data_IF_336531226606
#
_entry.id   IF_336531226606
#
_cell.length_a   1.000
_cell.length_b   1.000
_cell.length_c   1.000
_cell.angle_alpha   90.00
_cell.angle_beta   90.00
_cell.angle_gamma   90.00
#
_symmetry.space_group_name_H-M   'P 1'
#
loop_
_entity.id
_entity.type
_entity.pdbx_description
1 polymer ?
#
# COMPACT_ATOMS: atom_id res chain seq x y z
N UNK A 1 -24.41 -16.75 -29.08
CA UNK A 1 -23.83 -16.44 -28.65
C UNK A 1 -23.24 -16.29 -27.96
N UNK A 2 -22.91 -16.03 -27.70
CA UNK A 2 -23.14 -15.83 -26.83
C UNK A 2 -22.27 -15.06 -26.40
N UNK A 3 -22.51 -14.54 -25.86
CA UNK A 3 -22.44 -14.15 -24.99
C UNK A 3 -21.74 -14.14 -24.04
N UNK A 4 -21.61 -14.08 -23.67
CA UNK A 4 -20.75 -13.91 -23.02
C UNK A 4 -20.85 -13.65 -22.03
N UNK A 5 -20.89 -13.41 -21.70
CA UNK A 5 -20.61 -13.26 -20.78
C UNK A 5 -19.60 -13.33 -19.93
N UNK A 6 -19.81 -13.03 -19.69
CA UNK A 6 -19.47 -12.39 -18.94
C UNK A 6 -19.18 -12.06 -17.65
N UNK A 7 -19.04 -11.74 -17.02
CA UNK A 7 -19.03 -12.02 -16.23
C UNK A 7 -18.84 -11.28 -15.26
N UNK A 8 -19.21 -11.08 -14.90
CA UNK A 8 -19.06 -10.37 -14.28
C UNK A 8 -18.22 -10.05 -14.04
N UNK A 9 -18.52 -9.89 -13.54
CA UNK A 9 -18.64 -8.71 -13.14
C UNK A 9 -18.06 -8.51 -11.81
N UNK A 10 -17.27 -8.05 -11.84
CA UNK A 10 -17.72 -7.89 -10.44
C UNK A 10 -18.07 -6.85 -10.00
N UNK A 11 -18.43 -6.73 -9.30
CA UNK A 11 -18.62 -5.77 -9.10
C UNK A 11 -18.28 -4.74 -8.80
N UNK A 12 -18.05 -4.29 -9.64
CA UNK A 12 -17.68 -2.88 -9.22
C UNK A 12 -18.58 -2.37 -7.96
N UNK A 13 -17.73 -1.86 -7.29
CA UNK A 13 -18.06 -0.97 -5.89
C UNK A 13 -18.92 -0.21 -6.77
N UNK A 14 -19.97 0.06 -6.43
CA UNK A 14 -21.10 1.52 -6.37
C UNK A 14 -19.88 2.53 -6.58
N UNK A 15 -20.06 3.37 -7.27
CA UNK A 15 -19.53 4.33 -7.30
C UNK A 15 -19.66 5.10 -6.08
N UNK A 16 -18.87 5.11 -5.51
CA UNK A 16 -19.03 6.20 -4.24
C UNK A 16 -19.58 7.57 -4.73
N UNK A 17 -19.75 7.95 -3.24
CA UNK A 17 -20.56 9.72 -3.79
C UNK A 17 -19.48 10.18 -4.45
N UNK A 18 -18.91 9.93 -4.45
CA UNK A 18 -17.25 10.94 -5.20
C UNK A 18 -17.14 10.73 -6.81
N UNK A 19 -17.94 9.39 -7.35
CA UNK A 19 -18.16 8.95 -8.39
C UNK A 19 -16.54 8.43 -9.11
N UNK A 20 -15.67 7.96 -8.20
CA UNK A 20 -14.20 8.10 -8.62
C UNK A 20 -14.16 6.44 -8.68
N UNK A 21 -13.64 5.98 -9.48
CA UNK A 21 -13.03 4.50 -8.97
C UNK A 21 -12.57 4.18 -8.12
N UNK A 22 -11.99 3.43 -7.05
CA UNK A 22 -11.24 2.88 -6.04
C UNK A 22 -9.96 2.96 -6.62
N UNK A 23 -8.98 3.71 -5.16
CA UNK A 23 -7.82 3.46 -5.70
C UNK A 23 -6.62 3.17 -4.82
N UNK A 24 -5.74 2.35 -4.70
CA UNK A 24 -4.79 1.75 -3.53
C UNK A 24 -3.23 2.44 -4.00
N UNK A 25 -2.61 2.94 -2.53
CA UNK A 25 -1.54 2.87 -2.81
C UNK A 25 -0.53 1.46 -2.59
N UNK A 26 0.05 1.25 -3.79
CA UNK A 26 0.70 0.38 -4.10
C UNK A 26 2.67 0.59 -3.23
N UNK A 27 3.49 -0.42 -2.54
CA UNK A 27 4.50 -0.16 -2.13
C UNK A 27 5.42 -1.55 -1.89
N UNK A 28 6.49 -1.49 -2.72
CA UNK A 28 7.16 -2.41 -3.07
C UNK A 28 8.85 -1.99 -1.96
N UNK A 29 8.87 -2.79 -0.65
CA UNK A 29 9.58 -2.71 0.14
C UNK A 29 10.81 -3.62 0.28
N UNK A 30 11.92 -3.37 -1.01
CA UNK A 30 13.28 -3.36 -1.22
C UNK A 30 13.80 -3.55 0.13
N UNK A 31 15.04 -4.17 -0.04
CA UNK A 31 16.49 -4.28 1.02
C UNK A 31 17.16 -3.16 0.84
N UNK A 32 17.12 -2.22 -0.33
CA UNK A 32 17.59 -0.92 -0.31
C UNK A 32 17.04 0.26 -0.74
N UNK A 33 15.97 -0.05 -1.31
CA UNK A 33 15.43 1.02 -1.55
C UNK A 33 13.72 0.86 -1.51
N UNK A 34 12.75 1.38 -1.47
CA UNK A 34 11.28 1.14 -1.90
C UNK A 34 10.71 2.22 -2.23
N UNK A 35 9.51 2.06 -3.25
CA UNK A 35 8.99 2.35 -4.19
C UNK A 35 7.40 2.23 -3.87
N UNK A 36 6.64 3.47 -4.38
CA UNK A 36 4.92 3.65 -3.91
C UNK A 36 4.29 4.51 -5.46
N UNK A 37 3.67 4.15 -4.90
CA UNK A 37 2.21 4.88 -6.00
C UNK A 37 0.81 4.97 -6.02
N UNK A 38 0.13 5.59 -7.03
CA UNK A 38 -1.55 5.19 -6.58
C UNK A 38 -1.59 4.18 -7.71
N UNK A 39 -2.14 3.25 -7.35
CA UNK A 39 -2.91 2.33 -8.28
C UNK A 39 -4.50 1.99 -8.32
N UNK A 40 -5.10 2.37 -9.69
CA UNK A 40 -6.23 1.91 -9.81
C UNK A 40 -7.01 0.33 -9.79
N UNK A 41 -7.60 0.05 -9.76
CA UNK A 41 -7.79 -1.49 -9.50
C UNK A 41 -7.68 -2.76 -10.83
N UNK A 42 -7.32 -1.45 -12.07
CA UNK A 42 -6.72 -2.35 -13.13
C UNK A 42 -5.23 -3.21 -13.08
N UNK A 43 -4.44 -2.74 -11.67
CA UNK A 43 -3.35 -2.36 -11.56
C UNK A 43 -2.84 -1.17 -12.87
N UNK A 44 -3.11 -0.06 -13.09
CA UNK A 44 -2.73 0.98 -13.45
C UNK A 44 -2.08 2.47 -12.60
N UNK A 45 -1.12 2.47 -12.92
CA UNK A 45 -0.47 3.60 -12.61
C UNK A 45 -1.41 4.86 -12.84
N UNK A 46 -2.03 5.47 -11.62
CA UNK A 46 -2.50 6.44 -11.19
C UNK A 46 -1.84 7.91 -10.42
N UNK A 47 -0.64 7.81 -11.19
CA UNK A 47 0.12 9.29 -10.17
C UNK A 47 1.55 8.81 -10.23
N UNK A 48 2.57 9.77 -10.02
CA UNK A 48 4.05 9.42 -10.38
C UNK A 48 4.69 8.38 -9.46
N UNK A 49 5.44 7.18 -9.89
CA UNK A 49 6.19 6.69 -8.82
C UNK A 49 7.21 7.49 -7.69
N UNK A 50 6.79 7.34 -6.65
CA UNK A 50 8.21 8.27 -6.11
C UNK A 50 9.04 6.99 -4.90
N UNK A 51 10.03 7.18 -4.79
CA UNK A 51 10.53 6.01 -3.87
C UNK A 51 11.54 6.92 -2.79
N UNK A 52 12.29 6.16 -2.04
CA UNK A 52 13.14 6.52 -1.10
C UNK A 52 13.76 5.32 -0.45
N UNK A 53 15.16 5.58 0.04
CA UNK A 53 16.42 4.45 0.49
C UNK A 53 15.76 3.70 1.20
N UNK A 54 15.68 2.79 1.67
CA UNK A 54 14.86 1.65 2.89
C UNK A 54 16.55 1.64 3.67
N UNK A 55 15.44 2.21 5.33
CA UNK A 55 16.20 2.41 6.46
C UNK A 55 16.66 1.04 6.87
N UNK A 56 17.02 0.02 5.65
CA UNK A 56 17.07 -1.66 6.65
C UNK A 56 18.08 -1.93 7.51
N UNK A 57 19.04 -0.93 8.10
CA UNK A 57 19.71 -1.06 9.31
C UNK A 57 19.69 -0.52 10.56
N UNK A 58 18.72 0.06 10.50
CA UNK A 58 18.61 1.28 11.40
C UNK A 58 17.41 0.85 12.53
N UNK A 59 16.76 -0.70 12.23
CA UNK A 59 15.39 -0.92 12.46
C UNK A 59 13.89 -0.71 12.40
N UNK A 60 12.89 -1.19 13.13
CA UNK A 60 11.55 -1.26 12.42
C UNK A 60 10.95 -0.03 12.80
N UNK A 61 10.73 0.73 13.67
CA UNK A 61 10.44 2.02 14.59
C UNK A 61 11.13 2.66 13.03
N UNK A 62 12.44 2.88 12.36
CA UNK A 62 12.89 3.42 11.19
C UNK A 62 12.23 2.81 9.91
N UNK A 63 11.97 1.63 10.08
CA UNK A 63 11.64 1.21 8.68
C UNK A 63 9.96 1.86 8.39
N UNK A 64 9.05 1.57 9.35
CA UNK A 64 7.87 2.22 9.73
C UNK A 64 7.84 3.42 9.59
N UNK A 65 8.44 4.44 9.85
CA UNK A 65 8.80 5.51 9.49
C UNK A 65 8.62 5.84 8.15
N UNK A 66 9.50 5.19 7.32
CA UNK A 66 10.05 5.67 6.01
C UNK A 66 8.91 5.10 5.51
N UNK A 67 8.34 3.85 5.48
CA UNK A 67 7.28 3.46 4.94
C UNK A 67 6.04 4.44 4.97
N UNK A 68 5.57 5.00 6.02
CA UNK A 68 4.56 5.41 6.40
C UNK A 68 4.65 7.12 5.96
N UNK A 69 6.28 7.94 5.59
CA UNK A 69 6.41 8.76 4.81
C UNK A 69 6.47 8.64 3.36
N UNK A 70 6.50 7.61 3.03
CA UNK A 70 6.55 7.45 1.51
C UNK A 70 5.18 6.92 1.33
N UNK A 71 4.31 6.53 2.07
CA UNK A 71 2.57 6.21 1.81
C UNK A 71 1.96 8.06 1.54
N UNK A 72 2.79 8.31 2.42
CA UNK A 72 1.93 10.11 2.28
C UNK A 72 2.56 11.08 1.28
N UNK A 73 3.62 10.79 1.13
CA UNK A 73 4.66 11.37 -0.03
C UNK A 73 3.62 11.20 -1.33
N UNK A 74 3.27 9.63 -1.03
CA UNK A 74 2.50 9.34 -2.86
C UNK A 74 0.98 9.90 -2.71
N UNK A 75 0.41 10.13 -1.30
CA UNK A 75 -0.75 10.72 -1.43
C UNK A 75 -0.82 11.90 -1.99
N UNK A 76 -0.73 12.68 -1.07
CA UNK A 76 0.03 14.35 -1.60
C UNK A 76 0.24 14.50 -2.61
N UNK A 77 1.25 14.03 -3.58
CA UNK A 77 1.74 14.10 -4.84
C UNK A 77 1.05 13.51 -5.89
N UNK A 78 0.19 12.47 -5.66
CA UNK A 78 -0.77 11.56 -6.43
C UNK A 78 -2.45 12.47 -6.29
N UNK A 79 -2.51 13.14 -5.07
CA UNK A 79 -3.73 13.96 -5.23
C UNK A 79 -3.93 15.32 -5.31
N UNK A 80 -2.69 16.03 -5.67
CA UNK A 80 -2.67 17.35 -5.36
C UNK A 80 -3.28 18.01 -5.94
N UNK A 81 -3.62 17.69 -7.81
CA UNK A 81 -4.27 18.40 -8.29
C UNK A 81 -5.67 17.97 -8.77
N UNK A 82 -6.09 16.71 -8.36
CA UNK A 82 -7.27 16.70 -8.23
C UNK A 82 -8.41 16.28 -6.94
N UNK A 83 -8.94 17.46 -6.82
CA UNK A 83 -9.96 17.33 -5.41
C UNK A 83 -10.74 15.97 -5.42
N UNK A 84 -10.64 15.48 -4.45
CA UNK A 84 -11.76 14.65 -3.99
C UNK A 84 -10.61 12.99 -4.76
N UNK A 85 -9.68 13.30 -5.39
CA UNK A 85 -9.10 11.79 -5.39
C UNK A 85 -8.87 11.16 -3.97
N UNK A 86 -8.03 11.79 -2.97
CA UNK A 86 -7.93 11.27 -1.87
C UNK A 86 -8.88 10.47 -1.27
N UNK A 87 -9.86 10.99 -1.35
CA UNK A 87 -11.30 10.02 -0.64
C UNK A 87 -11.36 8.51 -1.98
N UNK A 88 -10.90 8.68 -2.72
CA UNK A 88 -11.17 7.28 -3.23
C UNK A 88 -9.80 6.43 -2.85
N UNK A 89 -8.97 6.85 -2.41
CA UNK A 89 -8.37 5.85 -1.62
C UNK A 89 -8.89 5.11 -0.89
N UNK A 90 -8.79 3.33 -1.14
CA UNK A 90 -9.51 3.12 -0.02
C UNK A 90 -8.76 1.71 0.66
N UNK A 91 -7.49 1.61 0.14
CA UNK A 91 -6.57 0.48 1.03
C UNK A 91 -4.98 0.98 0.76
N UNK A 92 -4.16 0.59 1.13
CA UNK A 92 -2.90 0.62 1.19
C UNK A 92 -1.95 -1.11 0.82
N UNK A 93 -1.45 -1.42 -0.32
CA UNK A 93 -0.96 -2.86 -0.44
C UNK A 93 0.45 -2.86 -0.26
N UNK A 94 1.31 -3.26 0.24
CA UNK A 94 2.71 -3.29 0.64
C UNK A 94 3.15 -4.86 0.29
N UNK A 95 4.34 -4.92 -0.59
CA UNK A 95 5.13 -6.27 -0.89
C UNK A 95 6.01 -6.10 -0.22
N UNK A 96 6.51 -7.26 0.34
CA UNK A 96 7.70 -7.32 0.99
C UNK A 96 8.24 -8.55 1.03
N UNK A 97 9.50 -8.76 0.80
CA UNK A 97 10.03 -10.04 0.94
C UNK A 97 10.09 -10.86 2.46
N UNK A 98 9.73 -12.25 2.23
CA UNK A 98 9.74 -12.81 3.66
C UNK A 98 8.48 -13.42 3.73
N UNK A 99 7.92 -14.00 4.99
CA UNK A 99 7.00 -14.55 4.97
C UNK A 99 5.98 -13.85 6.17
N UNK A 100 4.91 -13.43 5.63
CA UNK A 100 3.98 -12.36 5.97
C UNK A 100 2.78 -13.14 6.60
N UNK A 101 1.82 -12.69 7.74
CA UNK A 101 0.89 -13.45 8.60
C UNK A 101 -0.32 -12.01 7.88
N UNK A 102 -0.94 -12.51 7.02
CA UNK A 102 -1.55 -12.06 5.95
C UNK A 102 -3.05 -11.31 6.88
N UNK A 103 -3.33 -11.90 7.90
CA UNK A 103 -4.45 -11.31 8.66
C UNK A 103 -3.92 -10.72 10.14
N UNK A 104 -2.57 -10.66 10.06
CA UNK A 104 -2.48 -9.93 11.75
C UNK A 104 -1.52 -9.06 10.87
N UNK A 105 -1.30 -8.55 9.69
CA UNK A 105 -0.44 -7.79 9.41
C UNK A 105 1.30 -7.55 9.77
N UNK A 106 1.66 -8.98 10.54
CA UNK A 106 2.87 -9.45 10.60
C UNK A 106 3.73 -9.63 9.89
N UNK A 107 5.41 -9.59 9.94
CA UNK A 107 6.50 -10.23 9.50
C UNK A 107 6.88 -11.45 10.25
N UNK A 108 6.28 -12.88 9.75
CA UNK A 108 6.65 -13.96 10.71
C UNK A 108 8.25 -14.32 10.49
N UNK A 109 8.73 -13.95 9.52
CA UNK A 109 10.03 -14.43 9.16
C UNK A 109 10.76 -13.20 7.84
N UNK A 110 11.79 -12.83 7.81
CA UNK A 110 12.57 -11.91 6.76
C UNK A 110 13.69 -13.04 6.91
N UNK A 111 14.84 -12.22 5.62
CA UNK A 111 16.07 -12.61 5.83
C UNK A 111 16.94 -11.15 6.51
N UNK A 112 18.11 -11.40 6.34
CA UNK A 112 19.26 -10.32 7.22
C UNK A 112 19.28 -8.86 6.43
N UNK A 113 18.31 -8.99 5.32
CA UNK A 113 18.49 -7.71 4.73
C UNK A 113 17.72 -6.38 5.84
N UNK A 114 16.94 -6.75 6.17
CA UNK A 114 16.18 -6.00 7.03
C UNK A 114 16.59 -6.22 8.73
N UNK A 115 17.18 -5.62 9.58
CA UNK A 115 17.29 -5.83 10.72
C UNK A 115 16.04 -5.86 11.70
N UNK A 116 16.04 -6.94 12.19
CA UNK A 116 15.12 -7.18 13.57
C UNK A 116 13.43 -6.59 12.85
N UNK A 117 13.20 -7.12 11.35
CA UNK A 117 12.25 -7.80 10.39
C UNK A 117 11.37 -8.31 10.85
N UNK A 118 11.81 -9.27 11.29
CA UNK A 118 10.88 -10.55 11.77
C UNK A 118 9.98 -10.55 13.07
N UNK A 119 9.34 -10.36 13.23
CA UNK A 119 8.07 -10.08 14.18
C UNK A 119 7.28 -8.84 14.02
N UNK A 120 7.93 -7.86 13.10
CA UNK A 120 7.29 -6.30 13.36
C UNK A 120 5.77 -6.45 12.47
N UNK A 121 4.49 -5.49 13.35
CA UNK A 121 3.85 -5.67 13.14
C UNK A 121 3.22 -4.13 12.00
N UNK A 122 3.58 -4.78 10.72
CA UNK A 122 3.37 -3.70 9.77
C UNK A 122 2.35 -3.21 9.33
N UNK A 123 1.13 -3.68 9.45
CA UNK A 123 -0.30 -3.47 9.35
C UNK A 123 -0.88 -2.36 10.53
N UNK A 124 -0.15 -2.99 11.81
CA UNK A 124 -0.58 -1.90 13.25
C UNK A 124 0.10 -0.02 13.29
N UNK A 125 1.59 -0.90 12.73
CA UNK A 125 2.48 0.46 12.66
C UNK A 125 2.09 1.37 11.73
N UNK A 126 1.79 1.02 10.53
CA UNK A 126 1.96 2.08 9.21
C UNK A 126 0.66 3.00 9.73
N UNK A 127 -0.70 1.63 10.65
CA UNK A 127 -1.85 2.71 10.90
C UNK A 127 -2.09 3.79 11.28
N UNK A 128 -1.09 3.41 12.67
CA UNK A 128 -0.32 4.13 13.67
C UNK A 128 0.01 5.30 13.20
N UNK A 129 0.78 5.59 11.78
CA UNK A 129 1.48 6.73 11.90
C UNK A 129 0.79 7.63 10.64
N UNK A 130 -0.26 6.45 9.50
CA UNK A 130 -0.86 7.60 8.89
C UNK A 130 -1.94 8.88 9.43
N UNK A 131 -2.14 9.64 8.84
CA UNK A 131 -3.00 10.52 9.49
C UNK A 131 -4.66 10.22 9.47
N UNK A 132 -4.92 10.57 10.45
CA UNK A 132 -6.80 9.99 10.20
C UNK A 132 -7.69 11.22 9.47
N UNK A 133 -7.23 11.74 8.52
CA UNK A 133 -7.80 12.44 7.90
C UNK A 133 -9.30 12.68 8.06
N UNK A 134 -9.71 12.55 8.98
CA UNK A 134 -10.86 12.72 9.90
C UNK A 134 -12.18 11.27 9.44
N UNK A 135 -11.67 10.50 8.69
CA UNK A 135 -11.95 9.50 9.25
C UNK A 135 -10.82 8.20 9.12
N UNK A 136 -11.36 6.97 9.26
CA UNK A 136 -10.36 5.69 9.86
C UNK A 136 -9.67 5.96 8.53
N UNK A 137 -8.15 5.75 9.47
CA UNK A 137 -7.32 5.31 8.10
C UNK A 137 -7.77 4.11 7.47
N UNK A 138 -7.68 3.64 5.78
CA UNK A 138 -8.06 2.82 4.88
C UNK A 138 -7.09 1.19 5.42
N UNK A 139 -7.40 0.46 4.83
CA UNK A 139 -6.95 -0.87 5.53
C UNK A 139 -5.38 -1.20 4.73
N UNK A 140 -4.64 -1.64 5.31
CA UNK A 140 -3.57 -2.05 5.12
C UNK A 140 -3.53 -3.79 4.39
N UNK A 141 -2.84 -3.49 3.11
CA UNK A 141 -2.61 -5.00 2.81
C UNK A 141 -1.37 -5.24 2.62
N UNK A 142 -1.38 -6.49 2.94
CA UNK A 142 -0.06 -6.87 2.01
C UNK A 142 -0.22 -8.22 1.06
N UNK A 143 1.18 -7.71 0.26
CA UNK A 143 1.01 -8.87 -0.70
C UNK A 143 2.30 -9.49 -0.54
N UNK A 144 2.14 -10.51 -0.87
CA UNK A 144 3.47 -11.10 -0.66
C UNK A 144 4.48 -11.20 -2.19
N UNK A 145 5.28 -10.86 -1.71
CA UNK A 145 5.94 -10.54 -3.30
C UNK A 145 6.38 -11.73 -4.00
N UNK A 146 6.54 -11.99 -5.25
CA UNK A 146 6.42 -13.32 -5.60
C UNK A 146 7.89 -13.62 -5.71
N UNK A 147 8.08 -14.93 -5.29
CA UNK A 147 9.52 -15.38 -5.49
C UNK A 147 10.54 -14.22 -6.01
N UNK A 148 10.54 -14.01 -5.22
CA UNK A 148 12.07 -13.37 -5.76
C UNK A 148 13.42 -14.24 -5.06
#
# INVERSE_FOLDING_TARGET
>A
MSQDVLPSTPLAPSPSSSGRAPLVVGLDLGGTKMAAALVDSGGTLQGPVSSCPTPAHEGPTAMLNAISGLIATVVETGTHQEPGKAAAITAVGIGTAGVVDVERGTILSATDAITGWAGTQVAAGVRERLPAQGRAAPPVHRAHAPGA
#
